data_IF_427598504219
#
_entry.id   IF_427598504219
#
_cell.length_a   1.000
_cell.length_b   1.000
_cell.length_c   1.000
_cell.angle_alpha   90.00
_cell.angle_beta   90.00
_cell.angle_gamma   90.00
#
_symmetry.space_group_name_H-M   'P 1'
#
loop_
_entity.id
_entity.type
_entity.pdbx_description
1 polymer ?
#
# COMPACT_ATOMS: atom_id res chain seq x y z
N UNK A 1 26.63 -2.46 2.35
CA UNK A 1 25.27 -3.18 3.39
C UNK A 1 24.34 -3.33 2.80
N UNK A 2 23.67 -4.34 2.18
CA UNK A 2 21.68 -3.63 2.06
C UNK A 2 21.35 -3.25 2.76
N UNK A 3 20.16 -2.36 2.88
CA UNK A 3 19.39 -2.16 3.66
C UNK A 3 17.58 -2.70 2.90
N UNK A 4 16.85 -3.24 3.27
CA UNK A 4 15.78 -3.70 3.10
C UNK A 4 14.63 -3.72 3.94
N UNK A 5 13.67 -2.96 3.14
CA UNK A 5 12.19 -2.52 3.81
C UNK A 5 11.02 -3.43 3.15
N UNK A 6 10.28 -3.98 4.00
CA UNK A 6 9.09 -5.23 3.67
C UNK A 6 8.35 -4.15 4.56
N UNK A 7 6.69 -4.28 3.48
CA UNK A 7 5.81 -3.92 3.66
C UNK A 7 4.64 -4.65 3.46
N UNK A 8 4.46 -5.31 4.47
CA UNK A 8 2.96 -6.50 4.47
C UNK A 8 1.74 -5.98 4.69
N UNK A 9 1.61 -5.25 3.74
CA UNK A 9 -0.04 -4.66 3.72
C UNK A 9 -1.67 -5.77 3.35
N UNK A 10 -2.44 -5.46 3.60
CA UNK A 10 -3.64 -6.40 3.77
C UNK A 10 -3.78 -6.88 2.42
N UNK A 11 -3.20 -6.17 1.18
CA UNK A 11 -3.97 -6.38 -0.57
C UNK A 11 -2.49 -6.97 -0.83
N UNK A 12 -1.55 -6.34 -1.15
CA UNK A 12 -0.49 -6.64 -1.41
C UNK A 12 1.06 -6.04 -0.77
N UNK A 13 2.16 -7.14 -1.09
CA UNK A 13 2.98 -7.21 0.08
C UNK A 13 4.30 -6.17 -1.03
N UNK A 14 5.09 -5.35 -0.03
CA UNK A 14 6.20 -4.83 -1.34
C UNK A 14 7.28 -4.88 -0.66
N UNK A 15 8.49 -5.01 -1.05
CA UNK A 15 10.04 -4.75 -1.04
C UNK A 15 10.89 -3.87 -1.27
N UNK A 16 11.53 -3.42 -0.88
CA UNK A 16 12.52 -2.49 -1.32
C UNK A 16 14.02 -2.77 -1.35
N UNK A 17 15.04 -2.94 -1.90
CA UNK A 17 16.23 -2.99 -1.79
C UNK A 17 17.17 -1.74 -1.66
N UNK A 18 17.61 -1.13 -0.76
CA UNK A 18 18.30 -0.10 -1.29
C UNK A 18 20.30 -0.31 -0.90
N UNK A 19 20.65 -0.49 -1.32
CA UNK A 19 22.53 -0.19 -1.50
C UNK A 19 22.88 1.47 -1.48
N UNK A 20 23.64 1.73 -0.88
CA UNK A 20 24.63 3.26 -0.72
C UNK A 20 23.87 4.23 -0.98
N UNK A 21 22.40 4.31 -0.68
CA UNK A 21 21.43 5.12 -0.62
C UNK A 21 20.18 4.74 -1.64
N UNK A 22 20.47 4.42 -2.80
CA UNK A 22 19.56 4.11 -4.08
C UNK A 22 19.04 2.53 -3.55
N UNK A 23 17.44 2.51 -4.14
CA UNK A 23 16.84 1.37 -4.60
C UNK A 23 17.12 0.64 -5.59
N UNK A 24 17.57 -0.55 -5.73
CA UNK A 24 18.30 -1.40 -6.33
C UNK A 24 17.64 -2.51 -7.15
N UNK A 25 16.50 -2.69 -6.29
CA UNK A 25 15.33 -3.76 -6.14
C UNK A 25 14.39 -3.75 -5.83
N UNK A 26 13.42 -4.18 -6.21
CA UNK A 26 11.92 -3.96 -5.75
C UNK A 26 11.14 -5.40 -6.10
N UNK A 27 10.21 -5.85 -5.14
CA UNK A 27 9.59 -6.76 -5.26
C UNK A 27 8.16 -6.87 -4.92
N UNK A 28 7.07 -6.99 -5.94
CA UNK A 28 5.60 -6.64 -5.59
C UNK A 28 5.15 -8.28 -5.17
N UNK A 29 4.30 -8.73 -3.83
CA UNK A 29 3.70 -9.72 -4.39
C UNK A 29 2.46 -9.54 -3.61
N UNK A 30 1.28 -10.11 -4.12
CA UNK A 30 -0.07 -10.46 -3.47
C UNK A 30 0.00 -11.16 -1.94
N UNK A 31 -0.34 -10.08 -0.83
CA UNK A 31 -0.23 -10.58 0.37
C UNK A 31 -0.95 -11.89 0.38
N UNK A 32 -2.01 -12.23 -0.03
CA UNK A 32 -3.06 -13.59 0.27
C UNK A 32 -3.49 -13.37 1.52
N UNK A 33 -4.00 -14.47 2.45
CA UNK A 33 -4.20 -14.99 3.63
C UNK A 33 -3.57 -15.40 4.82
N UNK A 34 -2.41 -15.25 4.48
CA UNK A 34 -1.05 -15.71 5.61
C UNK A 34 0.12 -14.41 5.06
N UNK A 35 0.17 -13.81 5.91
CA UNK A 35 1.73 -12.47 5.60
C UNK A 35 2.73 -13.36 6.12
N UNK A 36 2.52 -14.38 7.07
CA UNK A 36 3.92 -15.09 7.19
C UNK A 36 3.87 -16.03 6.31
N UNK A 37 3.60 -16.27 5.01
CA UNK A 37 3.95 -17.42 4.21
C UNK A 37 4.54 -16.34 3.16
N UNK A 38 3.73 -15.08 2.86
CA UNK A 38 3.90 -13.74 2.39
C UNK A 38 5.74 -13.41 2.56
N UNK A 39 5.83 -13.17 3.91
CA UNK A 39 7.18 -13.16 4.50
C UNK A 39 8.34 -13.69 4.26
N UNK A 40 8.13 -15.70 4.13
CA UNK A 40 9.37 -16.26 3.84
C UNK A 40 9.14 -16.75 2.15
N UNK A 41 8.30 -16.14 1.43
CA UNK A 41 8.35 -16.23 0.08
C UNK A 41 9.19 -15.30 -0.30
N UNK A 42 9.26 -13.55 0.29
CA UNK A 42 10.13 -12.44 0.05
C UNK A 42 11.57 -13.35 0.45
N UNK A 43 11.75 -13.24 1.51
CA UNK A 43 12.80 -14.16 2.13
C UNK A 43 13.79 -14.94 1.34
N UNK A 44 12.98 -16.17 0.41
CA UNK A 44 13.66 -16.47 -0.54
C UNK A 44 13.71 -16.33 -2.01
N UNK A 45 13.30 -15.44 -1.91
CA UNK A 45 13.51 -14.23 -3.46
C UNK A 45 14.95 -13.06 -3.45
N UNK A 46 14.66 -12.39 -1.78
CA UNK A 46 16.23 -12.04 -1.93
C UNK A 46 17.44 -13.00 -1.37
N UNK A 47 17.21 -14.17 -0.66
CA UNK A 47 18.43 -15.22 -0.69
C UNK A 47 18.82 -15.90 -2.11
N UNK A 48 17.86 -15.75 -3.05
CA UNK A 48 18.33 -16.23 -4.52
C UNK A 48 18.70 -14.95 -5.30
N UNK A 49 18.86 -13.83 -4.81
CA UNK A 49 19.64 -12.89 -5.18
C UNK A 49 20.88 -12.11 -4.66
N UNK A 50 21.12 -13.49 -3.56
CA UNK A 50 22.12 -13.10 -2.84
C UNK A 50 22.08 -11.91 -1.24
N UNK A 51 21.12 -11.85 -0.92
CA UNK A 51 20.79 -10.90 0.26
C UNK A 51 20.17 -11.70 1.25
N UNK A 52 20.91 -11.84 1.93
CA UNK A 52 20.99 -12.52 3.19
C UNK A 52 21.19 -11.45 4.31
N UNK A 53 21.14 -12.14 5.67
CA UNK A 53 21.36 -11.80 7.43
C UNK A 53 22.35 -11.17 7.19
N UNK A 54 23.61 -11.44 6.93
CA UNK A 54 25.11 -11.26 7.02
C UNK A 54 25.45 -10.13 6.03
N UNK A 55 24.59 -9.87 5.14
CA UNK A 55 25.03 -8.74 4.18
C UNK A 55 23.89 -7.38 3.99
N UNK A 56 22.43 -8.08 5.18
CA UNK A 56 21.89 -6.79 4.82
C UNK A 56 20.94 -6.44 6.22
N UNK A 57 20.32 -5.10 6.54
CA UNK A 57 19.41 -5.26 7.71
C UNK A 57 18.01 -4.88 7.01
N UNK A 58 17.25 -5.49 7.81
CA UNK A 58 15.95 -5.62 7.95
C UNK A 58 14.87 -4.73 8.11
N UNK A 59 13.58 -4.33 7.48
CA UNK A 59 12.60 -3.34 8.47
C UNK A 59 11.34 -3.55 8.27
N UNK A 60 10.71 -4.55 8.87
CA UNK A 60 9.27 -4.26 8.88
C UNK A 60 7.80 -3.35 8.99
N UNK A 61 7.21 -3.31 7.63
CA UNK A 61 6.41 -2.59 8.19
C UNK A 61 4.97 -2.94 7.89
N UNK A 62 3.54 -2.27 7.56
CA UNK A 62 2.31 -2.77 7.25
C UNK A 62 1.79 -3.41 8.01
N UNK A 63 0.33 -3.74 7.81
CA UNK A 63 -0.28 -4.42 8.52
C UNK A 63 0.07 -5.94 9.68
N UNK A 64 1.10 -6.76 8.15
CA UNK A 64 1.67 -7.74 8.48
C UNK A 64 3.03 -7.90 9.09
N UNK A 65 3.74 -6.64 9.55
CA UNK A 65 4.76 -6.64 9.98
C UNK A 65 5.12 -7.35 11.47
N UNK A 66 4.24 -7.90 12.24
CA UNK A 66 4.96 -8.26 13.42
C UNK A 66 5.01 -10.43 12.35
N UNK A 67 4.51 -10.10 11.30
CA UNK A 67 4.90 -11.75 10.66
C UNK A 67 5.70 -12.27 10.03
N UNK A 68 6.75 -10.93 10.44
CA UNK A 68 8.20 -11.38 9.31
C UNK A 68 9.00 -11.22 10.42
N UNK A 69 9.51 -13.03 10.79
CA UNK A 69 10.40 -13.53 11.90
C UNK A 69 11.80 -12.73 11.41
N UNK A 70 12.51 -12.55 10.60
CA UNK A 70 13.76 -12.17 10.35
C UNK A 70 13.76 -10.48 9.78
N UNK A 71 12.80 -9.78 10.44
CA UNK A 71 12.99 -8.42 10.76
C UNK A 71 14.15 -8.12 12.09
N UNK A 72 14.96 -7.01 11.52
CA UNK A 72 15.52 -6.87 12.98
C UNK A 72 14.61 -5.18 13.53
N UNK A 73 13.87 -4.92 12.98
CA UNK A 73 12.77 -3.77 13.23
C UNK A 73 11.52 -3.84 12.56
N UNK A 74 10.27 -3.64 13.44
CA UNK A 74 8.90 -3.12 13.02
C UNK A 74 9.37 -1.87 13.10
N UNK A 75 8.14 -1.36 12.05
CA UNK A 75 7.22 0.47 12.12
C UNK A 75 6.84 0.51 11.42
N UNK A 76 5.85 1.50 12.40
CA UNK A 76 4.38 1.86 11.73
C UNK A 76 4.59 2.25 10.17
N UNK A 77 3.65 1.72 9.57
CA UNK A 77 3.31 2.14 7.90
C UNK A 77 3.03 3.88 8.05
N UNK A 78 2.27 4.24 8.75
CA UNK A 78 2.00 5.95 9.21
C UNK A 78 3.78 6.35 8.95
N UNK A 79 4.40 6.22 9.49
CA UNK A 79 5.72 6.59 9.64
C UNK A 79 6.72 6.33 8.54
N UNK A 80 6.30 5.23 7.99
CA UNK A 80 7.02 4.87 7.11
C UNK A 80 6.75 5.44 5.18
N UNK A 81 5.19 5.61 5.54
CA UNK A 81 4.92 6.68 4.70
C UNK A 81 5.52 8.13 4.45
N UNK A 82 5.07 8.70 5.62
CA UNK A 82 5.53 9.90 6.03
C UNK A 82 6.87 10.08 5.51
N UNK A 83 8.05 9.04 6.20
CA UNK A 83 9.34 9.57 5.52
C UNK A 83 9.33 8.89 4.25
N UNK A 84 8.96 7.82 3.34
CA UNK A 84 9.01 7.78 1.64
C UNK A 84 8.50 9.44 1.43
N UNK A 85 6.92 9.98 1.79
CA UNK A 85 6.86 11.11 1.32
C UNK A 85 8.13 12.31 0.99
N UNK A 86 8.39 12.37 2.42
CA UNK A 86 9.48 13.24 2.85
C UNK A 86 10.89 13.17 1.49
N UNK A 87 10.95 12.15 1.45
CA UNK A 87 12.01 11.65 0.45
C UNK A 87 11.75 11.76 -0.84
N UNK A 88 10.67 11.87 -1.51
CA UNK A 88 10.26 11.63 -2.79
C UNK A 88 10.18 13.10 -2.85
N UNK A 89 9.36 13.84 -1.81
CA UNK A 89 8.69 15.62 -2.46
C UNK A 89 9.47 16.58 -1.65
N UNK A 90 10.83 16.08 -0.56
CA UNK A 90 11.22 16.80 0.39
C UNK A 90 10.55 18.58 0.78
N UNK A 91 9.07 18.00 1.20
CA UNK A 91 8.28 19.59 1.80
C UNK A 91 7.77 19.03 2.34
N UNK A 92 6.63 20.04 3.37
CA UNK A 92 5.57 20.26 4.37
C UNK A 92 3.99 19.71 3.43
N UNK A 93 3.82 19.18 4.36
CA UNK A 93 2.32 19.06 3.20
C UNK A 93 1.04 17.95 4.05
N UNK A 94 0.08 17.61 3.51
CA UNK A 94 -1.06 16.40 3.87
C UNK A 94 -0.57 15.27 2.75
N UNK A 95 -0.09 14.20 3.37
CA UNK A 95 -0.18 12.68 2.24
C UNK A 95 -1.29 12.46 2.40
N UNK A 96 -2.19 11.91 1.64
CA UNK A 96 -3.20 11.46 1.36
C UNK A 96 -2.75 9.81 1.18
N UNK A 97 -2.44 8.57 1.69
CA UNK A 97 -2.93 7.30 1.61
C UNK A 97 -3.99 6.46 1.42
N UNK A 98 -4.24 6.27 0.02
CA UNK A 98 -5.28 4.89 -0.19
C UNK A 98 -4.54 4.05 -0.05
N UNK A 99 -4.74 2.80 0.49
CA UNK A 99 -4.49 1.58 0.53
C UNK A 99 -5.64 0.48 0.19
N UNK A 100 -5.35 -0.82 -0.12
CA UNK A 100 -6.17 -1.40 -0.05
C UNK A 100 -7.53 -1.65 0.82
N UNK A 101 -7.37 -1.39 2.27
CA UNK A 101 -8.76 -1.93 2.86
C UNK A 101 -8.80 -0.43 4.07
N UNK A 102 -7.73 0.57 3.93
CA UNK A 102 -8.05 1.98 4.52
C UNK A 102 -7.44 2.93 3.87
N UNK A 103 -7.67 4.23 4.90
CA UNK A 103 -7.42 5.37 3.86
C UNK A 103 -6.65 6.70 4.91
N UNK A 104 -5.54 6.61 4.72
CA UNK A 104 -5.20 7.61 5.79
C UNK A 104 -4.75 9.47 5.20
N UNK A 105 -5.05 10.60 5.73
CA UNK A 105 -4.45 11.56 5.92
C UNK A 105 -3.05 11.98 6.45
N UNK A 106 -1.98 12.11 6.59
CA UNK A 106 -0.75 12.39 7.26
C UNK A 106 -0.51 13.78 7.33
N UNK A 107 -0.50 14.15 8.09
CA UNK A 107 0.19 15.90 8.01
C UNK A 107 1.75 15.75 8.39
N UNK A 108 2.74 15.87 7.41
CA UNK A 108 4.13 15.88 7.73
C UNK A 108 4.53 17.55 7.94
N UNK A 109 5.42 17.89 9.01
CA UNK A 109 6.32 18.99 8.74
C UNK A 109 7.89 18.57 8.95
N UNK A 110 8.92 19.20 8.44
CA UNK A 110 10.14 19.07 8.09
C UNK A 110 10.57 17.96 8.23
N UNK A 111 9.82 16.39 7.61
CA UNK A 111 9.89 14.99 7.44
C UNK A 111 9.42 14.01 8.65
N UNK A 112 8.35 14.80 9.29
CA UNK A 112 8.19 14.41 10.85
C UNK A 112 6.38 14.02 10.31
N UNK A 113 5.88 13.20 10.92
CA UNK A 113 4.57 12.89 10.98
C UNK A 113 4.28 13.52 12.55
N UNK A 114 3.22 14.76 12.25
CA UNK A 114 2.76 15.50 12.56
C UNK A 114 0.94 15.20 13.66
N UNK A 115 0.68 14.68 12.88
CA UNK A 115 -0.69 14.30 12.83
C UNK A 115 -1.52 12.68 11.98
N UNK A 116 -2.01 12.00 12.11
CA UNK A 116 -2.68 11.57 11.34
C UNK A 116 -4.35 11.30 10.98
N UNK A 117 -4.93 11.12 10.64
CA UNK A 117 -6.39 10.60 10.47
C UNK A 117 -6.61 9.23 9.68
N UNK A 118 -7.75 8.40 10.04
CA UNK A 118 -7.44 7.34 9.10
C UNK A 118 -8.92 6.65 8.63
N UNK A 119 -9.40 6.12 8.19
CA UNK A 119 -10.48 5.38 7.84
C UNK A 119 -9.98 4.22 7.82
N UNK A 120 -10.36 2.92 8.89
CA UNK A 120 -9.69 1.77 8.71
C UNK A 120 -11.26 0.92 9.07
N UNK A 121 -12.63 1.37 8.63
CA UNK A 121 -13.79 0.92 9.33
C UNK A 121 -14.44 0.42 7.98
N UNK A 122 -14.71 1.43 7.04
CA UNK A 122 -15.60 1.52 5.91
C UNK A 122 -14.36 1.45 4.73
N UNK A 123 -14.80 0.33 3.58
CA UNK A 123 -14.59 0.42 2.57
C UNK A 123 -14.34 0.99 1.41
N UNK A 124 -15.79 2.16 1.25
CA UNK A 124 -15.32 3.40 0.64
C UNK A 124 -14.74 4.34 0.82
N UNK A 125 -14.13 4.48 -0.46
CA UNK A 125 -12.88 5.58 -0.55
C UNK A 125 -11.51 4.69 0.10
N UNK A 126 -11.49 3.37 -0.04
CA UNK A 126 -10.04 2.62 -0.44
C UNK A 126 -10.33 1.94 -1.71
N UNK A 127 -9.21 1.15 -1.80
CA UNK A 127 -8.61 0.25 -2.81
C UNK A 127 -9.93 -0.87 -3.25
N UNK A 128 -10.48 -1.07 -1.79
CA UNK A 128 -11.51 -2.08 -2.43
C UNK A 128 -12.63 -1.03 -2.56
N UNK A 129 -12.81 -0.73 -2.43
CA UNK A 129 -13.79 -0.12 -3.52
C UNK A 129 -13.66 0.12 -5.03
N UNK A 130 -12.64 0.63 -5.04
CA UNK A 130 -12.07 0.24 -6.62
C UNK A 130 -12.54 -1.20 -7.02
N UNK A 131 -11.67 -2.14 -6.45
CA UNK A 131 -11.51 -3.69 -6.82
C UNK A 131 -12.92 -4.24 -7.01
N UNK A 132 -13.82 -3.74 -5.84
CA UNK A 132 -15.45 -4.19 -6.19
C UNK A 132 -16.01 -3.82 -7.32
N UNK A 133 -15.50 -2.30 -7.62
CA UNK A 133 -16.43 -1.64 -9.06
C UNK A 133 -15.65 -2.26 -10.35
N UNK A 134 -14.38 -2.49 -10.40
CA UNK A 134 -13.69 -3.22 -11.63
C UNK A 134 -13.84 -4.85 -11.72
N UNK A 135 -14.37 -5.56 -10.71
CA UNK A 135 -15.04 -6.80 -10.49
C UNK A 135 -16.13 -6.83 -11.18
N UNK A 136 -16.75 -6.14 -10.73
CA UNK A 136 -18.57 -5.49 -10.81
C UNK A 136 -18.50 -5.18 -12.55
N UNK A 137 -17.57 -4.37 -12.95
CA UNK A 137 -18.21 -4.19 -14.35
C UNK A 137 -17.21 -4.70 -15.49
N UNK A 138 -16.51 -5.95 -14.90
CA UNK A 138 -15.66 -6.60 -16.11
C UNK A 138 -14.23 -5.97 -16.31
N UNK A 139 -13.88 -5.15 -15.46
CA UNK A 139 -12.67 -4.44 -16.15
C UNK A 139 -11.48 -4.61 -15.01
N UNK A 140 -10.51 -4.15 -15.57
CA UNK A 140 -9.19 -4.38 -15.28
C UNK A 140 -9.12 -2.82 -14.36
N UNK A 141 -7.84 -2.40 -13.09
CA UNK A 141 -7.72 -1.92 -12.41
C UNK A 141 -7.01 -0.51 -13.34
N UNK A 142 -6.33 -0.66 -14.96
CA UNK A 142 -5.69 0.21 -15.50
C UNK A 142 -6.88 0.35 -16.73
N UNK A 143 -7.88 -0.10 -16.92
CA UNK A 143 -9.28 0.03 -17.48
C UNK A 143 -10.58 0.63 -17.05
N UNK A 144 -10.31 0.49 -15.84
CA UNK A 144 -11.00 1.98 -14.98
C UNK A 144 -10.39 3.46 -14.74
N UNK A 145 -9.45 3.33 -14.52
CA UNK A 145 -8.33 4.43 -14.64
C UNK A 145 -8.05 4.89 -15.98
N UNK A 146 -8.06 4.59 -17.04
CA UNK A 146 -8.44 5.08 -18.31
C UNK A 146 -9.45 5.91 -18.69
N UNK A 147 -10.85 4.94 -18.51
CA UNK A 147 -12.10 5.39 -18.59
C UNK A 147 -12.24 6.69 -17.25
N UNK A 148 -11.99 6.35 -16.54
CA UNK A 148 -12.23 7.61 -15.55
C UNK A 148 -11.70 8.69 -15.59
N UNK A 149 -10.07 8.85 -16.46
CA UNK A 149 -9.66 10.32 -17.20
C UNK A 149 -10.21 10.74 -18.15
N UNK A 150 -11.44 10.00 -19.00
CA UNK A 150 -11.82 10.43 -20.11
C UNK A 150 -13.25 10.82 -19.06
N UNK A 151 -13.78 10.11 -18.45
CA UNK A 151 -15.51 10.25 -18.11
C UNK A 151 -16.01 11.70 -17.34
N UNK A 152 -16.68 12.31 -17.11
CA UNK A 152 -17.69 13.40 -16.27
C UNK A 152 -17.74 12.59 -15.28
N UNK A 153 -17.24 13.27 -14.00
CA UNK A 153 -17.82 12.78 -12.98
C UNK A 153 -19.15 12.77 -12.22
N UNK A 154 -19.71 11.52 -11.83
CA UNK A 154 -21.44 11.64 -11.12
C UNK A 154 -21.22 11.42 -9.58
N UNK A 155 -21.82 12.32 -9.27
CA UNK A 155 -21.89 11.91 -7.62
C UNK A 155 -22.81 10.57 -7.28
N UNK A 156 -22.24 9.61 -6.62
CA UNK A 156 -22.83 8.56 -6.15
C UNK A 156 -23.49 9.08 -4.51
N UNK A 157 -25.12 8.67 -4.14
CA UNK A 157 -24.81 8.96 -2.94
C UNK A 157 -24.70 7.87 -2.03
N UNK A 158 -24.67 6.88 -2.34
CA UNK A 158 -24.57 5.82 -1.02
C UNK A 158 -22.87 6.18 -0.72
N UNK A 159 -23.17 5.97 0.51
CA UNK A 159 -21.33 5.99 1.09
C UNK A 159 -20.91 4.69 1.49
N UNK A 160 -21.87 3.53 1.33
CA UNK A 160 -21.61 2.15 1.70
C UNK A 160 -20.92 1.58 0.42
N UNK A 161 -20.03 0.89 0.22
CA UNK A 161 -19.99 0.12 -1.17
C UNK A 161 -20.58 -0.42 -1.79
N UNK A 162 -21.39 -1.68 -1.13
CA UNK A 162 -22.48 -2.32 -1.01
C UNK A 162 -23.33 -1.69 -1.91
N UNK A 163 -24.44 -0.74 -0.82
CA UNK A 163 -24.93 0.04 -1.95
C UNK A 163 -25.01 0.90 -3.17
N UNK A 164 -23.04 1.09 -3.32
CA UNK A 164 -22.72 1.82 -4.07
C UNK A 164 -22.82 1.00 -5.26
N UNK A 165 -22.90 0.04 -5.33
CA UNK A 165 -22.22 -0.88 -6.44
C UNK A 165 -23.58 -0.94 -7.32
N UNK A 166 -24.99 -0.86 -6.49
CA UNK A 166 -26.27 -0.95 -6.85
C UNK A 166 -26.45 0.07 -7.75
N UNK A 167 -25.88 1.95 -6.66
CA UNK A 167 -26.22 2.73 -7.62
C UNK A 167 -25.76 2.78 -9.20
N UNK A 168 -23.83 2.99 -8.82
CA UNK A 168 -23.47 2.49 -9.70
C UNK A 168 -23.91 1.75 -11.45
N UNK A 169 -24.27 0.41 -10.60
CA UNK A 169 -25.20 -0.39 -12.27
C UNK A 169 -26.49 0.46 -12.48
N UNK A 170 -26.87 0.53 -12.00
CA UNK A 170 -28.58 1.49 -12.17
C UNK A 170 -27.75 2.85 -13.11
N UNK A 171 -26.46 3.23 -12.64
CA UNK A 171 -26.54 4.36 -13.63
C UNK A 171 -25.83 4.24 -14.95
N UNK A 172 -24.84 2.87 -15.25
CA UNK A 172 -24.51 2.45 -16.68
C UNK A 172 -25.98 1.72 -17.76
N UNK A 173 -26.87 1.12 -16.21
CA UNK A 173 -28.39 0.52 -17.47
C UNK A 173 -28.89 1.50 -17.86
#
# INVERSE_FOLDING_TARGET
MYQVGIDIGSSAAKTAVIKDGEVVKTYLLNTGFSSRKTAEDIYQMLEKDGIHKDNAAYVATGYGRISVPYADKSVTEITCHGKGAWHLFGRNGTVIDIGGQDTKGIALKNGRVMKFIMNDKCSAGTGKFLEVMTNRLGLTMEELSDLASRGNPITISSMCTVFAESEVISLIG
#
